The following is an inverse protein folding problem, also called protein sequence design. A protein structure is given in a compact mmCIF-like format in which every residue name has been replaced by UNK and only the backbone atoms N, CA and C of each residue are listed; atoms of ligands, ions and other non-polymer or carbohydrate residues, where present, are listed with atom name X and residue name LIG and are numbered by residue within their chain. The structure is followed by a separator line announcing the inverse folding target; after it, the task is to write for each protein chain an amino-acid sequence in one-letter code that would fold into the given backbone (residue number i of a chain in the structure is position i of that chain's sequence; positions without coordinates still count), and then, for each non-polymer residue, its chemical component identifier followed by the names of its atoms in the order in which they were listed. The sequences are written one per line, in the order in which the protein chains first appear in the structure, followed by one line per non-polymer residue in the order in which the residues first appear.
data_IF_016914951988
#
_entry.id   IF_016914951988
#
_cell.length_a   1.000
_cell.length_b   1.000
_cell.length_c   1.000
_cell.angle_alpha   90.00
_cell.angle_beta   90.00
_cell.angle_gamma   90.00
#
_symmetry.space_group_name_H-M   'P 1'
#
loop_
_entity.id
_entity.type
_entity.pdbx_description
1 polymer ?
#
# COMPACT_ATOMS: atom_id res chain seq x y z
N UNK A 1 -7.31 -1.11 -18.29
CA UNK A 1 -6.61 -1.76 -17.65
C UNK A 1 -7.29 -2.45 -16.53
N UNK A 2 -6.54 -4.04 -16.08
CA UNK A 2 -6.81 -3.98 -14.67
C UNK A 2 -5.87 -4.96 -14.57
N UNK A 3 -4.95 -4.68 -13.33
CA UNK A 3 -3.49 -5.00 -12.45
C UNK A 3 -2.79 -4.86 -13.21
N UNK A 4 -1.40 -5.57 -13.33
CA UNK A 4 -0.13 -4.74 -13.64
C UNK A 4 1.10 -5.17 -12.46
N UNK A 5 2.13 -4.20 -12.33
CA UNK A 5 3.16 -3.71 -11.52
C UNK A 5 2.09 -3.35 -9.97
N UNK A 6 0.97 -2.64 -10.57
CA UNK A 6 0.36 -1.46 -9.12
C UNK A 6 -1.19 -2.33 -9.15
N UNK A 7 -1.47 -1.31 -9.01
CA UNK A 7 -3.43 -1.81 -8.84
C UNK A 7 -4.06 -1.04 -10.42
N UNK A 8 -3.32 -0.08 -11.12
CA UNK A 8 -3.58 0.25 -12.64
C UNK A 8 -2.54 0.07 -13.48
N UNK A 9 -1.92 -1.60 -14.19
CA UNK A 9 -1.24 -1.12 -14.91
C UNK A 9 0.03 -1.06 -14.13
N UNK A 10 1.16 -0.58 -14.93
CA UNK A 10 2.67 -0.67 -14.35
C UNK A 10 3.25 0.74 -13.81
N UNK A 11 2.61 1.45 -13.70
CA UNK A 11 2.72 3.24 -13.51
C UNK A 11 1.63 3.37 -11.78
N UNK A 12 1.98 4.13 -11.10
CA UNK A 12 1.21 3.77 -9.60
C UNK A 12 0.56 5.11 -9.82
N UNK A 13 -0.68 4.68 -9.51
CA UNK A 13 -1.92 5.91 -9.13
C UNK A 13 -2.27 6.04 -8.26
N UNK A 14 -3.68 6.91 -8.06
CA UNK A 14 -4.38 7.69 -6.80
C UNK A 14 -5.15 6.17 -6.18
N UNK A 15 -5.03 5.52 -6.78
CA UNK A 15 -5.61 3.65 -6.06
C UNK A 15 -4.90 2.80 -5.47
N UNK A 16 -3.37 3.52 -5.94
CA UNK A 16 -2.52 2.57 -5.09
C UNK A 16 -1.89 3.61 -3.99
N UNK A 17 -2.04 5.04 -3.57
CA UNK A 17 -1.99 5.51 -3.35
C UNK A 17 -2.85 5.66 -1.81
N UNK A 18 -4.12 5.56 -2.42
CA UNK A 18 -5.23 5.21 -1.40
C UNK A 18 -5.03 3.73 -0.53
N UNK A 19 -4.48 2.70 -1.39
CA UNK A 19 -4.59 1.58 -0.94
C UNK A 19 -3.15 0.98 0.10
N UNK A 20 -2.56 2.06 0.27
CA UNK A 20 -1.11 1.46 0.86
C UNK A 20 -1.65 1.68 2.39
N UNK A 21 -2.37 2.80 2.98
CA UNK A 21 -2.52 3.09 4.25
C UNK A 21 -3.61 2.45 4.65
N UNK A 22 -4.52 2.11 3.63
CA UNK A 22 -5.68 0.67 3.90
C UNK A 22 -5.09 -0.45 4.29
N UNK A 23 -4.56 -0.87 3.48
CA UNK A 23 -3.80 -2.23 3.89
C UNK A 23 -2.32 -2.02 5.43
N UNK A 24 -2.08 -1.13 5.51
CA UNK A 24 -1.31 -0.75 6.90
C UNK A 24 -2.62 -0.72 7.83
N UNK A 25 -3.65 -0.34 8.18
CA UNK A 25 -4.83 -0.03 8.91
C UNK A 25 -5.34 -1.17 8.85
N UNK A 26 -5.71 -2.06 8.24
CA UNK A 26 -5.86 -3.85 8.11
C UNK A 26 -4.79 -4.17 8.86
N UNK A 27 -3.79 -4.25 8.42
CA UNK A 27 -2.41 -5.10 9.29
C UNK A 27 -2.56 -4.94 10.91
N UNK A 28 -2.84 -3.35 11.41
CA UNK A 28 -2.97 -2.63 12.75
C UNK A 28 -3.89 -3.03 13.42
N UNK A 29 -5.07 -3.49 12.64
CA UNK A 29 -6.02 -3.88 13.02
C UNK A 29 -6.67 -5.39 12.91
N UNK A 30 -5.40 -6.19 12.73
CA UNK A 30 -5.91 -7.39 12.03
C UNK A 30 -6.89 -8.09 11.56
N UNK A 31 -7.29 -7.41 10.68
CA UNK A 31 -8.01 -7.87 9.24
C UNK A 31 -7.48 -8.89 8.58
N UNK A 32 -7.98 -9.74 8.54
CA UNK A 32 -7.70 -10.83 7.41
C UNK A 32 -7.83 -10.58 5.97
N UNK A 33 -6.41 -10.74 5.21
CA UNK A 33 -6.46 -10.49 4.18
C UNK A 33 -5.58 -11.11 3.08
N UNK A 34 -5.74 -12.81 3.87
CA UNK A 34 -5.71 -13.81 2.80
C UNK A 34 -6.45 -14.04 1.98
N UNK A 35 -7.79 -13.42 1.83
CA UNK A 35 -8.70 -13.62 0.67
C UNK A 35 -8.31 -12.40 -0.60
N UNK A 36 -7.00 -11.30 -0.35
CA UNK A 36 -6.55 -10.38 -0.94
C UNK A 36 -5.41 -10.49 -1.52
N UNK A 37 -5.16 -11.85 -2.35
CA UNK A 37 -3.70 -11.29 -2.31
C UNK A 37 -3.48 -10.13 -3.37
N UNK A 38 -3.58 -10.29 -4.61
CA UNK A 38 -3.73 -8.77 -5.23
C UNK A 38 -3.53 -7.68 -4.52
N UNK A 39 -4.39 -7.23 -3.67
CA UNK A 39 -3.89 -6.30 -2.95
C UNK A 39 -2.81 -6.29 -1.83
N UNK A 40 -2.87 -7.34 -1.10
CA UNK A 40 -1.08 -7.91 -0.50
C UNK A 40 0.01 -7.24 -1.44
N UNK A 41 0.12 -8.13 -2.25
CA UNK A 41 0.88 -8.14 -3.77
C UNK A 41 1.49 -6.45 -4.01
N UNK A 42 0.58 -5.57 -4.12
CA UNK A 42 0.27 -4.19 -4.47
C UNK A 42 0.53 -3.60 -3.64
N UNK A 43 0.70 -3.63 -2.33
CA UNK A 43 0.44 -2.97 -1.54
C UNK A 43 2.27 -2.93 -0.75
N UNK A 44 2.90 -4.57 -0.67
CA UNK A 44 4.32 -4.97 -1.07
C UNK A 44 5.23 -3.89 -1.86
N UNK A 45 4.40 -3.83 -3.54
CA UNK A 45 5.42 -3.18 -4.44
C UNK A 45 5.55 -1.80 -3.99
N UNK A 46 4.21 -1.33 -3.56
CA UNK A 46 4.46 -0.01 -3.58
C UNK A 46 4.84 0.78 -2.10
N UNK A 47 4.92 -0.81 -0.92
CA UNK A 47 5.83 -0.23 0.21
C UNK A 47 7.44 -0.12 -0.23
N UNK A 48 7.97 -0.43 -1.22
CA UNK A 48 9.33 -0.84 -1.95
C UNK A 48 9.42 0.46 -2.18
N UNK A 49 8.86 1.74 -2.63
CA UNK A 49 8.36 2.93 -3.76
C UNK A 49 9.35 3.95 -2.57
N UNK A 50 9.90 5.13 -2.85
CA UNK A 50 11.26 5.55 -2.09
C UNK A 50 10.25 6.55 -1.72
N UNK A 51 9.40 7.13 -2.46
CA UNK A 51 8.55 8.06 -2.04
C UNK A 51 7.76 7.91 -1.23
N UNK A 52 7.28 6.59 -1.09
CA UNK A 52 5.76 6.06 -0.35
C UNK A 52 6.38 5.42 1.15
N UNK A 53 7.60 4.95 0.80
CA UNK A 53 8.36 4.58 1.76
C UNK A 53 8.71 5.67 3.09
N UNK A 54 9.22 6.85 2.84
CA UNK A 54 9.11 8.25 3.31
C UNK A 54 7.58 8.74 3.42
N UNK A 55 7.02 8.38 3.05
CA UNK A 55 5.55 8.86 3.37
C UNK A 55 5.11 7.87 5.11
N UNK A 56 5.91 6.90 5.50
CA UNK A 56 5.16 6.26 6.14
C UNK A 56 4.80 7.00 7.85
N UNK A 57 3.72 6.18 8.00
CA UNK A 57 3.05 7.03 9.60
C UNK A 57 4.18 7.44 10.23
N UNK A 58 5.10 6.22 10.34
CA UNK A 58 5.89 6.01 11.79
C UNK A 58 7.71 6.48 11.26
N UNK A 59 7.47 7.49 10.50
CA UNK A 59 8.60 8.52 10.17
C UNK A 59 8.15 9.91 9.92
N UNK A 60 6.93 10.33 10.07
CA UNK A 60 6.69 11.16 10.21
C UNK A 60 6.55 12.08 11.56
N UNK A 61 6.98 13.97 11.23
CA UNK A 61 7.46 14.63 12.31
C UNK A 61 6.47 14.36 13.78
N UNK A 62 5.23 14.19 13.51
CA UNK A 62 4.18 13.82 14.25
C UNK A 62 4.05 12.72 14.95
N UNK A 63 4.75 11.40 14.62
CA UNK A 63 5.13 10.21 14.85
C UNK A 63 5.23 10.25 16.43
N UNK A 64 4.50 9.49 16.78
CA UNK A 64 5.12 9.15 18.43
C UNK A 64 6.08 9.02 19.17
#
# INVERSE_FOLDING_TARGET
RHGGMYAYGDTPTMADYCLVPQTASALRFKVDLTPYPAICRVAETCAAHPAIAAAHAGLQPDAD
#
